data_IF_320175404810
#
_entry.id   IF_320175404810
#
_cell.length_a   1.000
_cell.length_b   1.000
_cell.length_c   1.000
_cell.angle_alpha   90.00
_cell.angle_beta   90.00
_cell.angle_gamma   90.00
#
_symmetry.space_group_name_H-M   'P 1'
#
loop_
_entity.id
_entity.type
_entity.pdbx_description
1 polymer ?
#
# COMPACT_ATOMS: atom_id res chain seq x y z
N UNK A 1 19.33 -28.81 12.93
CA UNK A 1 19.45 -28.30 11.82
C UNK A 1 17.91 -26.94 11.69
N UNK A 2 19.08 -26.22 11.72
CA UNK A 2 18.25 -24.84 11.47
C UNK A 2 17.86 -24.07 10.38
N UNK A 3 16.52 -24.69 9.58
CA UNK A 3 15.92 -24.37 8.42
C UNK A 3 14.94 -23.25 8.74
N UNK A 4 14.07 -23.09 10.12
CA UNK A 4 13.16 -22.02 10.42
C UNK A 4 13.62 -20.71 10.41
N UNK A 5 12.84 -20.27 9.65
CA UNK A 5 12.52 -18.40 9.16
C UNK A 5 13.08 -18.00 8.97
N UNK A 6 14.50 -18.13 8.09
CA UNK A 6 15.21 -17.47 7.14
C UNK A 6 14.06 -17.44 5.44
N UNK A 7 13.70 -18.38 4.95
CA UNK A 7 13.02 -18.50 3.62
C UNK A 7 12.02 -17.24 3.37
N UNK A 8 11.81 -16.96 4.44
CA UNK A 8 10.41 -15.76 4.00
C UNK A 8 10.61 -14.36 3.41
N UNK A 9 11.71 -14.14 4.04
CA UNK A 9 12.76 -12.74 3.29
C UNK A 9 13.16 -12.84 1.95
N UNK A 10 13.34 -14.02 1.63
CA UNK A 10 13.88 -14.03 0.03
C UNK A 10 13.38 -15.26 -0.42
N UNK A 11 12.04 -14.80 -1.10
CA UNK A 11 10.89 -15.68 -2.26
C UNK A 11 11.79 -16.48 -3.51
N UNK A 12 12.91 -15.12 -3.60
CA UNK A 12 13.91 -16.35 -5.11
C UNK A 12 15.00 -17.68 -4.59
N UNK A 13 15.57 -17.30 -3.66
CA UNK A 13 16.13 -18.26 -3.14
C UNK A 13 15.73 -19.79 -2.76
N UNK A 14 14.36 -19.43 -1.77
CA UNK A 14 13.66 -20.14 -0.94
C UNK A 14 12.96 -20.31 -2.77
N UNK A 15 12.63 -20.23 -3.97
CA UNK A 15 12.05 -20.95 -4.98
C UNK A 15 13.10 -21.56 -5.60
N UNK A 16 14.07 -21.64 -5.61
CA UNK A 16 15.39 -22.30 -6.16
C UNK A 16 15.50 -23.34 -5.86
N UNK A 17 15.42 -23.65 -4.64
CA UNK A 17 15.98 -24.29 -3.50
C UNK A 17 14.67 -25.69 -3.46
N UNK A 18 13.04 -24.97 -3.25
CA UNK A 18 12.05 -25.64 -3.58
C UNK A 18 11.90 -26.85 -4.68
N UNK A 19 12.33 -25.24 -6.23
CA UNK A 19 12.15 -26.22 -7.57
C UNK A 19 13.38 -27.01 -7.88
N UNK A 20 14.90 -27.27 -6.96
CA UNK A 20 15.75 -28.08 -7.02
C UNK A 20 15.35 -29.16 -6.50
N UNK A 21 14.73 -29.33 -5.54
CA UNK A 21 13.73 -30.56 -4.87
C UNK A 21 12.67 -31.05 -5.10
N UNK A 22 11.82 -30.54 -5.97
CA UNK A 22 10.35 -30.92 -6.85
C UNK A 22 10.99 -31.94 -8.17
N UNK A 23 12.02 -31.20 -8.58
CA UNK A 23 12.64 -31.88 -9.78
C UNK A 23 13.25 -33.53 -9.74
N UNK A 24 14.04 -33.42 -8.35
CA UNK A 24 14.43 -34.92 -8.07
C UNK A 24 13.29 -35.68 -7.53
N UNK A 25 12.19 -35.84 -6.90
CA UNK A 25 11.04 -36.52 -6.69
C UNK A 25 10.02 -36.52 -7.45
N UNK A 26 9.90 -35.62 -8.55
CA UNK A 26 8.63 -35.44 -9.49
C UNK A 26 8.14 -36.75 -10.34
N UNK A 27 7.23 -37.31 -10.54
CA UNK A 27 6.63 -38.34 -11.41
C UNK A 27 7.05 -37.66 -13.06
N UNK A 28 7.40 -38.82 -13.74
CA UNK A 28 8.30 -38.52 -15.17
C UNK A 28 6.92 -37.64 -16.07
N UNK A 29 6.89 -36.63 -16.81
CA UNK A 29 6.12 -35.57 -17.15
C UNK A 29 5.16 -36.48 -18.49
N UNK A 30 3.83 -36.75 -19.36
CA UNK A 30 3.28 -36.95 -20.06
C UNK A 30 2.59 -38.33 -19.52
N UNK A 31 2.57 -38.85 -18.25
CA UNK A 31 2.01 -40.40 -17.87
C UNK A 31 0.50 -39.87 -18.03
N UNK A 32 0.08 -40.89 -17.67
CA UNK A 32 -1.72 -40.82 -17.34
C UNK A 32 -1.92 -41.60 -16.17
N UNK A 33 -2.13 -40.81 -15.27
CA UNK A 33 -2.15 -40.78 -14.10
C UNK A 33 -3.69 -40.76 -13.48
N UNK A 34 -4.43 -41.24 -12.60
CA UNK A 34 -5.39 -41.39 -11.62
C UNK A 34 -5.39 -40.85 -10.17
N UNK A 35 -6.11 -39.75 -10.21
CA UNK A 35 -5.54 -38.80 -8.80
C UNK A 35 -6.60 -38.92 -8.09
N UNK A 36 -6.90 -38.93 -6.64
CA UNK A 36 -7.65 -39.87 -5.48
C UNK A 36 -7.48 -37.93 -4.22
N UNK A 37 -8.63 -36.93 -4.58
CA UNK A 37 -8.14 -36.09 -4.17
C UNK A 37 -9.55 -36.09 -2.31
N UNK A 38 -8.87 -36.32 -1.45
CA UNK A 38 -9.53 -35.84 -0.47
C UNK A 38 -10.29 -34.98 -0.21
N UNK A 39 -11.91 -35.14 0.76
CA UNK A 39 -12.20 -33.72 1.24
C UNK A 39 -12.82 -32.73 -0.26
N UNK A 40 -13.43 -33.32 -1.17
CA UNK A 40 -13.76 -32.11 -2.51
C UNK A 40 -15.50 -32.05 -2.07
N UNK A 41 -15.75 -30.80 -1.99
CA UNK A 41 -17.13 -30.69 -1.45
C UNK A 41 -17.81 -31.27 -3.06
N UNK A 42 -19.12 -31.83 -2.63
CA UNK A 42 -19.94 -32.44 -3.34
C UNK A 42 -20.56 -31.22 -4.51
N UNK A 43 -20.59 -30.00 -4.03
CA UNK A 43 -21.31 -28.92 -4.66
C UNK A 43 -20.41 -28.53 -5.95
N UNK A 44 -18.80 -28.95 -5.83
CA UNK A 44 -17.96 -28.52 -6.64
C UNK A 44 -18.37 -29.69 -8.04
N UNK A 45 -18.59 -30.88 -7.55
CA UNK A 45 -18.19 -31.79 -8.67
C UNK A 45 -20.27 -31.50 -9.60
N UNK A 46 -21.11 -31.37 -8.51
CA UNK A 46 -22.36 -30.73 -9.25
C UNK A 46 -22.39 -29.42 -10.06
N UNK A 47 -21.61 -28.69 -9.79
CA UNK A 47 -21.26 -27.15 -10.69
C UNK A 47 -20.22 -27.38 -11.93
N UNK A 48 -19.86 -28.53 -11.91
CA UNK A 48 -18.75 -28.47 -12.35
C UNK A 48 -19.25 -28.67 -13.95
N UNK A 49 -18.82 -28.22 -15.37
CA UNK A 49 -19.34 -28.28 -16.27
C UNK A 49 -18.17 -29.40 -17.19
N UNK A 50 -18.63 -30.47 -17.49
CA UNK A 50 -17.99 -31.64 -17.68
C UNK A 50 -17.22 -31.08 -19.39
N UNK A 51 -17.63 -30.19 -20.08
CA UNK A 51 -17.13 -29.51 -21.28
C UNK A 51 -16.10 -28.56 -20.67
N UNK A 52 -16.00 -28.16 -19.62
CA UNK A 52 -14.89 -27.43 -19.16
C UNK A 52 -13.73 -27.94 -18.67
N UNK A 53 -12.25 -27.69 -19.57
CA UNK A 53 -11.31 -28.84 -18.83
C UNK A 53 -10.69 -28.49 -17.35
N UNK A 54 -10.72 -29.33 -16.56
CA UNK A 54 -10.32 -28.93 -15.50
C UNK A 54 -8.60 -29.45 -15.35
N UNK A 55 -8.05 -28.24 -14.89
CA UNK A 55 -6.45 -28.33 -14.47
C UNK A 55 -6.16 -28.02 -13.19
N UNK A 56 -5.35 -29.39 -12.70
CA UNK A 56 -5.01 -29.57 -11.43
C UNK A 56 -3.43 -29.24 -11.36
N UNK A 57 -2.74 -28.40 -10.23
CA UNK A 57 -1.71 -27.72 -9.89
C UNK A 57 -1.17 -28.15 -8.61
N UNK A 58 0.13 -29.09 -8.70
CA UNK A 58 0.88 -29.04 -6.95
C UNK A 58 0.98 -27.68 -6.66
N UNK A 59 0.41 -27.70 -5.64
CA UNK A 59 0.98 -26.63 -4.70
C UNK A 59 2.22 -26.33 -4.02
N UNK A 60 3.33 -25.61 -4.43
CA UNK A 60 4.54 -25.28 -3.50
C UNK A 60 4.85 -25.55 -2.14
N UNK A 61 5.59 -25.94 -1.20
CA UNK A 61 5.44 -25.65 -0.40
C UNK A 61 5.48 -24.40 0.29
N UNK A 62 4.40 -24.45 1.57
CA UNK A 62 3.85 -22.62 1.58
C UNK A 62 3.31 -21.88 0.79
N UNK A 63 3.02 -21.97 -0.07
CA UNK A 63 2.08 -21.40 -0.98
C UNK A 63 0.22 -21.48 -0.05
N UNK A 64 0.17 -22.08 0.42
CA UNK A 64 -1.27 -22.61 1.08
C UNK A 64 -1.38 -21.56 2.06
N UNK A 65 -0.45 -20.87 2.63
CA UNK A 65 -0.37 -20.16 3.54
C UNK A 65 -0.79 -18.33 2.94
N UNK A 66 -1.20 -17.35 4.04
CA UNK A 66 -2.06 -16.40 3.69
C UNK A 66 -0.55 -15.59 4.04
N UNK A 67 -0.39 -14.42 2.82
CA UNK A 67 0.76 -13.60 2.91
C UNK A 67 0.22 -11.97 2.54
N UNK A 68 0.72 -10.94 2.51
CA UNK A 68 0.82 -10.09 1.73
C UNK A 68 1.25 -9.82 0.12
N UNK A 69 0.74 -9.89 -0.92
CA UNK A 69 1.56 -9.97 -1.76
C UNK A 69 1.38 -8.67 -2.65
N UNK A 70 1.91 -8.47 -3.15
CA UNK A 70 2.54 -7.03 -3.85
C UNK A 70 2.68 -7.47 -5.46
N UNK A 71 1.90 -6.33 -6.46
CA UNK A 71 1.82 -6.41 -7.20
C UNK A 71 2.01 -5.50 -8.14
N UNK A 72 2.85 -5.81 -9.33
CA UNK A 72 2.97 -4.65 -10.08
C UNK A 72 2.19 -4.23 -11.09
N UNK A 73 1.15 -3.81 -11.33
CA UNK A 73 0.08 -3.68 -11.78
C UNK A 73 0.45 -2.55 -13.30
N UNK A 74 -0.06 -2.86 -14.18
CA UNK A 74 0.06 -1.71 -15.60
C UNK A 74 -1.59 -1.71 -15.82
N UNK A 75 -2.33 -0.53 -16.35
CA UNK A 75 -3.54 -0.24 -16.77
C UNK A 75 -3.65 -0.91 -18.27
N UNK A 76 -4.49 -1.53 -18.55
CA UNK A 76 -4.97 -2.13 -19.85
C UNK A 76 -5.43 -1.02 -20.86
N UNK A 77 -4.69 -0.71 -21.87
CA UNK A 77 -4.78 0.32 -22.43
C UNK A 77 -6.57 0.80 -22.60
N UNK A 78 -7.52 -0.75 -22.85
CA UNK A 78 -8.76 -0.08 -23.39
C UNK A 78 -9.72 0.66 -22.45
N UNK A 79 -8.97 1.21 -21.19
CA UNK A 79 -9.48 2.08 -19.92
C UNK A 79 -9.29 3.13 -20.35
N UNK A 80 -9.83 4.31 -20.58
CA UNK A 80 -9.83 5.47 -20.44
C UNK A 80 -9.71 6.64 -19.13
N UNK A 81 -11.23 5.89 -18.26
CA UNK A 81 -11.98 6.45 -17.40
C UNK A 81 -10.90 6.51 -16.12
N UNK A 82 -11.02 7.54 -15.49
CA UNK A 82 -10.22 7.55 -13.98
C UNK A 82 -10.71 6.21 -12.97
N UNK A 83 -9.94 5.43 -12.95
CA UNK A 83 -10.39 4.32 -11.88
C UNK A 83 -10.42 5.06 -10.47
N UNK A 84 -11.60 4.64 -9.59
CA UNK A 84 -11.42 4.95 -8.43
C UNK A 84 -10.99 4.06 -7.43
N UNK A 85 -10.60 4.54 -6.09
CA UNK A 85 -10.32 3.30 -5.04
C UNK A 85 -11.41 2.74 -4.84
N UNK A 86 -10.94 1.04 -4.69
CA UNK A 86 -11.75 -0.26 -4.72
C UNK A 86 -13.02 -0.16 -5.96
N UNK A 87 -12.29 0.29 -7.35
CA UNK A 87 -13.75 -0.16 -8.76
C UNK A 87 -12.90 -1.65 -9.36
N UNK A 88 -13.75 -1.95 -9.86
CA UNK A 88 -13.32 -3.07 -10.68
C UNK A 88 -12.42 -2.70 -11.63
N UNK A 89 -11.78 -3.25 -12.16
CA UNK A 89 -10.72 -2.90 -13.28
C UNK A 89 -10.16 -4.19 -14.00
N UNK A 90 -9.73 -3.68 -15.41
CA UNK A 90 -9.17 -4.88 -16.02
C UNK A 90 -7.71 -4.44 -16.30
N UNK A 91 -6.48 -5.30 -15.50
CA UNK A 91 -5.41 -4.64 -15.35
C UNK A 91 -4.23 -5.76 -15.73
N UNK A 92 -3.44 -5.75 -16.47
CA UNK A 92 -1.76 -6.58 -16.46
C UNK A 92 -1.11 -6.54 -16.31
N UNK A 93 -0.28 -7.67 -15.19
CA UNK A 93 0.89 -7.36 -14.49
C UNK A 93 1.71 -8.48 -13.93
N UNK A 94 2.58 -8.34 -12.71
CA UNK A 94 3.52 -9.25 -12.18
C UNK A 94 3.68 -9.44 -11.01
N UNK A 95 3.76 -10.28 -10.14
CA UNK A 95 4.10 -10.52 -8.77
C UNK A 95 5.29 -9.85 -8.63
N UNK A 96 5.58 -8.97 -7.72
CA UNK A 96 6.79 -8.35 -7.29
C UNK A 96 7.53 -9.39 -6.15
N UNK A 97 6.67 -9.11 -5.31
CA UNK A 97 7.51 -10.17 -4.40
C UNK A 97 6.34 -10.47 -2.82
N UNK A 98 5.91 -11.39 -2.12
CA UNK A 98 5.14 -11.71 -0.72
C UNK A 98 5.94 -11.32 0.26
N UNK A 99 6.04 -9.92 0.84
CA UNK A 99 6.38 -9.32 1.77
C UNK A 99 5.67 -8.36 2.89
N UNK A 100 5.35 -8.77 3.97
CA UNK A 100 4.56 -7.68 5.08
C UNK A 100 5.50 -6.77 5.36
N UNK A 101 6.47 -6.26 5.35
CA UNK A 101 6.71 -5.40 5.65
C UNK A 101 6.73 -4.50 4.90
N UNK A 102 6.66 -4.12 3.54
CA UNK A 102 6.39 -3.31 2.43
C UNK A 102 5.33 -2.35 3.50
N UNK A 103 6.04 -1.32 4.01
CA UNK A 103 5.07 0.11 4.33
C UNK A 103 4.49 0.78 3.34
N UNK A 104 3.20 1.02 3.29
CA UNK A 104 1.97 2.07 2.42
C UNK A 104 1.46 3.06 3.46
N UNK A 105 1.92 4.17 3.00
CA UNK A 105 2.04 5.87 3.69
C UNK A 105 0.84 6.05 2.95
N UNK A 106 -0.36 6.71 3.72
CA UNK A 106 -1.37 7.91 3.16
C UNK A 106 -0.67 8.87 3.80
N UNK A 107 -0.41 10.02 2.70
CA UNK A 107 -0.17 11.29 3.05
C UNK A 107 -1.66 12.25 2.87
N UNK A 108 -1.78 13.13 3.99
CA UNK A 108 -2.25 13.88 4.30
C UNK A 108 -1.60 15.33 4.54
N UNK A 109 -2.54 16.08 3.23
CA UNK A 109 -1.67 17.74 3.48
C UNK A 109 -3.00 18.54 4.06
N UNK A 110 -2.20 19.33 5.18
CA UNK A 110 -3.23 20.36 5.65
C UNK A 110 -2.69 21.62 4.99
N UNK A 111 -3.53 22.50 4.73
CA UNK A 111 -3.38 23.75 4.00
C UNK A 111 -3.85 24.44 4.61
N UNK A 112 -3.00 26.19 4.42
CA UNK A 112 -3.00 27.02 5.55
C UNK A 112 -2.86 28.64 3.85
N UNK A 113 -3.59 29.51 4.44
CA UNK A 113 -3.01 30.74 3.95
C UNK A 113 -2.37 31.81 5.16
N UNK A 114 -1.52 32.53 4.18
CA UNK A 114 -0.99 33.72 5.10
C UNK A 114 -1.39 35.03 4.85
N UNK A 115 -1.63 35.21 6.29
CA UNK A 115 -2.02 36.52 6.24
C UNK A 115 -1.69 37.85 7.02
N UNK A 116 -0.71 37.80 7.44
CA UNK A 116 0.25 38.94 7.57
C UNK A 116 1.48 38.25 7.68
N UNK A 117 2.73 38.94 6.45
CA UNK A 117 3.73 38.47 6.27
C UNK A 117 4.63 39.49 7.03
N UNK A 118 5.74 39.10 7.88
CA UNK A 118 6.78 40.12 8.11
C UNK A 118 8.20 39.33 8.37
N UNK A 119 9.00 39.64 7.31
CA UNK A 119 9.92 39.37 6.59
C UNK A 119 9.81 37.85 6.27
N UNK A 120 10.69 37.08 7.65
CA UNK A 120 10.77 35.31 7.60
C UNK A 120 9.54 34.87 8.51
N UNK A 121 8.83 35.93 9.67
CA UNK A 121 7.59 35.03 10.54
C UNK A 121 6.39 35.58 9.70
N UNK A 122 5.64 34.83 9.72
CA UNK A 122 4.17 34.63 8.97
C UNK A 122 3.27 34.08 9.80
N UNK A 123 1.79 35.08 9.68
CA UNK A 123 1.11 34.19 10.98
C UNK A 123 -0.11 33.87 9.61
N UNK A 124 -0.44 32.42 9.52
CA UNK A 124 -1.15 31.63 8.98
C UNK A 124 -2.10 31.71 9.47
N UNK A 125 -3.73 31.05 8.40
CA UNK A 125 -4.95 31.25 8.96
C UNK A 125 -5.16 29.75 8.44
N UNK A 126 -6.70 29.52 8.74
CA UNK A 126 -7.29 28.17 8.14
C UNK A 126 -6.64 26.94 7.96
N UNK A 127 -5.06 26.71 8.90
CA UNK A 127 -4.50 25.28 8.74
C UNK A 127 -5.37 24.12 9.87
N UNK A 128 -5.35 25.07 11.23
CA UNK A 128 -6.16 24.90 11.99
C UNK A 128 -7.72 26.00 12.42
N UNK A 129 -8.18 25.36 13.55
CA UNK A 129 -9.42 26.08 14.38
C UNK A 129 -8.97 26.01 16.09
N UNK A 130 -8.55 25.20 16.22
CA UNK A 130 -8.49 25.42 18.07
C UNK A 130 -6.95 25.83 18.20
N UNK A 131 -6.72 25.86 19.40
CA UNK A 131 -5.40 26.12 20.00
C UNK A 131 -4.52 25.06 20.44
N UNK A 132 -5.23 23.91 20.72
CA UNK A 132 -4.65 22.39 20.85
C UNK A 132 -3.91 21.81 19.94
N UNK A 133 -4.89 21.94 18.63
CA UNK A 133 -4.22 21.51 17.33
C UNK A 133 -3.17 21.95 17.03
N UNK A 134 -2.89 23.14 17.23
CA UNK A 134 -1.29 24.03 17.12
C UNK A 134 -0.25 23.80 17.73
N UNK A 135 -0.71 23.55 18.73
CA UNK A 135 0.49 22.97 19.61
C UNK A 135 0.76 21.11 19.72
N UNK A 136 0.27 20.73 19.59
CA UNK A 136 -0.31 19.66 19.63
C UNK A 136 0.69 18.96 18.01
N UNK A 137 0.64 19.55 16.73
CA UNK A 137 1.45 19.52 15.31
C UNK A 137 2.57 20.30 15.32
N UNK A 138 2.80 21.66 16.69
CA UNK A 138 4.04 22.12 16.48
C UNK A 138 5.28 21.47 16.42
N UNK A 139 5.69 20.60 16.56
CA UNK A 139 7.31 19.45 15.85
C UNK A 139 6.87 19.27 14.64
N UNK A 140 6.27 19.28 13.79
CA UNK A 140 5.80 19.13 12.29
C UNK A 140 6.09 20.09 11.46
N UNK A 141 7.39 19.96 10.53
CA UNK A 141 7.89 20.66 9.57
C UNK A 141 6.60 21.63 8.56
N UNK A 142 6.57 22.96 7.79
CA UNK A 142 5.63 23.21 7.54
C UNK A 142 6.56 23.87 5.91
N UNK A 143 5.65 23.75 4.65
CA UNK A 143 6.57 23.90 3.48
C UNK A 143 5.72 24.04 2.64
N UNK A 144 5.63 24.92 1.58
CA UNK A 144 5.34 25.23 0.86
C UNK A 144 5.54 25.08 -0.71
N UNK A 145 4.18 25.17 -1.85
CA UNK A 145 4.78 24.27 -2.95
C UNK A 145 5.86 25.36 -3.85
N UNK A 146 6.11 27.11 -3.51
CA UNK A 146 7.14 27.43 -3.49
C UNK A 146 8.78 27.25 -3.22
N UNK A 147 8.66 26.21 -2.71
CA UNK A 147 10.04 25.35 -1.75
C UNK A 147 10.43 25.81 -0.65
N UNK A 148 9.91 26.76 0.05
CA UNK A 148 10.02 27.22 0.98
C UNK A 148 9.42 26.48 2.15
N UNK A 149 10.66 26.65 3.45
CA UNK A 149 10.15 25.37 4.78
C UNK A 149 10.38 25.67 6.12
N UNK A 150 9.89 25.86 6.82
CA UNK A 150 9.37 26.69 8.17
C UNK A 150 8.96 25.53 9.37
N UNK A 151 8.58 26.04 10.52
CA UNK A 151 8.15 25.70 11.66
C UNK A 151 7.02 26.30 12.83
N UNK A 152 5.70 26.14 13.00
CA UNK A 152 5.11 26.78 14.11
C UNK A 152 5.67 27.18 15.27
N UNK A 153 5.79 28.59 15.67
CA UNK A 153 6.64 29.12 16.69
C UNK A 153 5.41 29.17 17.73
N UNK A 154 4.12 29.44 17.38
CA UNK A 154 3.24 30.16 18.59
C UNK A 154 2.22 30.10 18.05
N UNK A 155 0.73 29.70 18.96
CA UNK A 155 -0.70 29.91 18.72
C UNK A 155 -0.69 31.17 18.96
N UNK A 156 -1.63 32.20 18.12
CA UNK A 156 -2.35 33.40 18.06
C UNK A 156 -4.24 33.17 18.62
N UNK A 157 -4.35 34.15 19.53
CA UNK A 157 -5.99 33.89 19.72
C UNK A 157 -6.58 32.80 19.94
N UNK A 158 -7.76 32.61 20.04
CA UNK A 158 -8.96 31.45 19.95
C UNK A 158 -9.48 31.05 18.49
N UNK A 159 -9.20 31.46 17.47
CA UNK A 159 -9.52 31.23 16.28
C UNK A 159 -8.25 30.09 15.14
N UNK A 160 -7.72 30.06 16.02
CA UNK A 160 -6.57 28.79 15.12
C UNK A 160 -5.58 29.70 14.51
N UNK A 161 -5.32 30.73 14.59
CA UNK A 161 -4.31 31.58 14.17
C UNK A 161 -2.90 30.71 14.32
N UNK A 162 -1.73 30.76 13.39
CA UNK A 162 -0.11 30.96 14.36
C UNK A 162 0.17 32.01 13.30
N UNK A 163 1.59 32.08 14.29
CA UNK A 163 2.68 32.10 14.05
C UNK A 163 3.59 31.73 13.60
N UNK A 164 4.13 31.25 12.61
CA UNK A 164 5.07 30.74 11.65
C UNK A 164 6.21 31.18 11.49
N UNK A 165 7.48 30.73 11.52
CA UNK A 165 8.89 30.65 10.97
C UNK A 165 9.55 30.25 9.39
N UNK A 166 9.67 30.92 8.95
CA UNK A 166 9.89 30.53 7.38
C UNK A 166 11.51 30.40 7.18
N UNK A 167 12.58 29.80 6.30
CA UNK A 167 14.03 30.02 6.05
C UNK A 167 13.77 31.17 5.17
N UNK A 168 12.84 32.01 4.12
CA UNK A 168 13.05 32.96 3.24
C UNK A 168 11.17 33.61 3.57
N UNK A 169 11.25 34.45 2.93
CA UNK A 169 10.22 35.64 2.96
C UNK A 169 9.29 34.89 1.91
N UNK A 170 7.84 34.48 2.52
CA UNK A 170 6.86 34.53 1.79
C UNK A 170 6.19 35.20 0.95
N UNK A 171 5.82 34.77 -0.30
CA UNK A 171 4.87 35.82 -1.01
C UNK A 171 3.07 35.60 -0.53
N UNK A 172 2.50 36.97 -0.49
CA UNK A 172 0.81 36.76 -0.06
C UNK A 172 0.14 35.40 -1.27
N UNK A 173 0.35 35.21 -2.50
CA UNK A 173 -0.08 33.80 -3.05
C UNK A 173 0.08 33.05 -2.88
N UNK A 174 1.26 32.65 -1.82
CA UNK A 174 1.61 31.56 -1.29
C UNK A 174 0.82 30.40 -0.52
N UNK A 175 0.83 29.42 -0.24
CA UNK A 175 0.56 28.10 0.35
C UNK A 175 1.13 28.01 1.31
N UNK A 176 0.65 27.96 2.42
CA UNK A 176 1.69 26.71 3.96
C UNK A 176 0.86 25.70 3.80
N UNK A 177 2.21 24.30 3.74
CA UNK A 177 1.14 23.42 3.48
C UNK A 177 2.18 22.64 4.91
N UNK A 178 1.35 21.36 5.13
CA UNK A 178 1.92 20.52 6.36
C UNK A 178 1.88 19.25 6.22
N UNK A 179 2.90 18.40 5.80
CA UNK A 179 2.46 16.66 5.23
C UNK A 179 2.35 16.02 6.54
N UNK A 180 1.28 15.13 6.90
CA UNK A 180 1.23 14.07 8.08
C UNK A 180 1.07 12.81 6.74
N UNK A 181 1.69 11.47 7.77
CA UNK A 181 1.82 10.15 6.77
C UNK A 181 0.67 9.50 8.21
N UNK A 182 0.34 8.75 7.57
CA UNK A 182 -0.53 7.21 8.65
C UNK A 182 -0.14 6.21 8.02
N UNK A 183 0.24 5.14 8.24
CA UNK A 183 0.35 3.66 8.19
C UNK A 183 -0.71 3.33 7.55
N UNK A 184 -0.88 2.67 6.28
CA UNK A 184 -2.58 1.63 5.88
C UNK A 184 -2.01 0.80 5.79
N UNK A 185 -2.41 -0.36 6.27
CA UNK A 185 -2.40 -1.85 5.78
C UNK A 185 -4.45 -2.48 5.12
N UNK A 186 -3.64 -3.51 4.09
CA UNK A 186 -4.74 -3.55 3.23
C UNK A 186 -6.06 -4.32 3.70
N UNK A 187 -7.15 -4.36 3.06
CA UNK A 187 -8.21 -4.85 4.06
C UNK A 187 -7.96 -5.96 3.55
N UNK A 188 -8.19 -6.99 4.79
CA UNK A 188 -9.15 -8.11 4.29
C UNK A 188 -10.16 -8.49 3.63
N UNK A 189 -10.21 -9.09 2.85
CA UNK A 189 -11.75 -9.15 1.77
C UNK A 189 -11.52 -10.51 0.84
N UNK A 190 -10.65 -11.04 1.36
CA UNK A 190 -10.32 -12.66 0.38
C UNK A 190 -11.71 -13.41 0.49
N UNK A 191 -12.43 -13.96 -0.31
CA UNK A 191 -13.29 -14.61 -0.59
C UNK A 191 -12.73 -15.65 -1.52
N UNK A 192 -12.77 -17.16 -0.46
CA UNK A 192 -12.77 -18.25 -1.32
C UNK A 192 -13.91 -18.70 -2.40
N UNK A 193 -14.56 -18.60 -3.77
CA UNK A 193 -15.05 -18.96 -4.49
C UNK A 193 -14.91 -20.36 -4.22
N UNK A 194 -16.12 -21.41 -4.03
CA UNK A 194 -15.93 -22.78 -4.06
C UNK A 194 -17.39 -22.88 -4.60
#
# INVERSE_FOLDING_TARGET
>A
MKVREKLLHDLGAARKELFAYLLEFGQLVGQHVTLQIGRVPVSLAQQWDQSAPMVLHQLLPHEQRMSVINLLIRRHPSCTVPIMNKQEFVATGSVLDVNPDRIVLERIVLSGHPFKINKRSVVCRYMFFHREDIEWFKPVELYTPSGRRGYIKEQLGTHGHMKCRFDKQLNAADSVMMSLCKRVFPKWTYKLHL
#
